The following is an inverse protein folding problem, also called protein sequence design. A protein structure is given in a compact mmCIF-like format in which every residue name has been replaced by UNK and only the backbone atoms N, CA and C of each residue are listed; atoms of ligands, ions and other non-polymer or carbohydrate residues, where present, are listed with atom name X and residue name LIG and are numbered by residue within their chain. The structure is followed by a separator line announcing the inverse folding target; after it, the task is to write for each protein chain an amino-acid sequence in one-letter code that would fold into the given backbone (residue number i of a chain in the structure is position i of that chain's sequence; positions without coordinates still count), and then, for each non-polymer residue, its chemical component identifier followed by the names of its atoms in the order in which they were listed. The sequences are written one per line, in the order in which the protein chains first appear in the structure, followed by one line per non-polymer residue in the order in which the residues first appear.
data_IF_348480238009
#
_entry.id   IF_348480238009
#
_cell.length_a   1.000
_cell.length_b   1.000
_cell.length_c   1.000
_cell.angle_alpha   90.00
_cell.angle_beta   90.00
_cell.angle_gamma   90.00
#
_symmetry.space_group_name_H-M   'P 1'
#
loop_
_entity.id
_entity.type
_entity.pdbx_description
1 polymer ?
#
# COMPACT_ATOMS: atom_id res chain seq x y z
N UNK A 1 -63.27 55.70 2.70
CA UNK A 1 -64.62 55.57 3.27
C UNK A 1 -65.14 54.23 3.07
N UNK A 2 -65.37 53.33 3.69
CA UNK A 2 -66.34 52.01 4.08
C UNK A 2 -65.18 50.84 4.28
N UNK A 3 -64.93 50.30 5.15
CA UNK A 3 -64.84 49.10 5.92
C UNK A 3 -66.62 48.27 5.62
N UNK A 4 -66.82 47.41 5.35
CA UNK A 4 -67.19 46.17 6.29
C UNK A 4 -67.11 44.83 6.22
N UNK A 5 -66.25 44.39 7.70
CA UNK A 5 -66.77 42.67 7.53
C UNK A 5 -66.75 41.51 6.85
N UNK A 6 -65.94 40.27 7.76
CA UNK A 6 -66.59 38.67 8.12
C UNK A 6 -65.40 38.08 9.24
N UNK A 7 -65.95 38.10 10.27
CA UNK A 7 -65.22 37.61 11.32
C UNK A 7 -65.49 35.83 11.01
N UNK A 8 -64.61 35.13 11.93
CA UNK A 8 -64.60 33.68 11.91
C UNK A 8 -63.24 33.59 13.12
N UNK A 9 -64.09 32.85 14.42
CA UNK A 9 -63.52 32.84 15.40
C UNK A 9 -62.21 31.87 15.19
N UNK A 10 -61.10 31.99 15.93
CA UNK A 10 -60.07 31.03 16.32
C UNK A 10 -60.25 30.12 17.55
N UNK A 11 -60.47 28.87 17.12
CA UNK A 11 -60.46 27.34 18.29
C UNK A 11 -59.12 26.98 18.25
N UNK A 12 -59.07 27.39 19.69
CA UNK A 12 -57.55 26.71 20.02
C UNK A 12 -57.24 25.51 20.30
N UNK A 13 -55.94 25.00 19.68
CA UNK A 13 -55.89 23.79 19.40
C UNK A 13 -55.38 23.35 20.49
N UNK A 14 -55.55 22.20 21.18
CA UNK A 14 -54.58 21.76 22.15
C UNK A 14 -53.39 20.72 21.97
N UNK A 15 -52.41 22.14 22.00
CA UNK A 15 -51.02 21.33 21.73
C UNK A 15 -50.11 20.18 22.18
N UNK A 16 -50.50 21.09 23.59
CA UNK A 16 -50.16 20.12 24.57
C UNK A 16 -50.48 18.90 25.13
N UNK A 17 -51.43 18.41 24.81
CA UNK A 17 -51.68 17.58 25.31
C UNK A 17 -51.50 16.32 23.88
N UNK A 18 -51.19 17.03 23.27
CA UNK A 18 -50.76 15.69 21.63
C UNK A 18 -49.26 15.72 22.46
N UNK A 19 -48.56 16.84 23.13
CA UNK A 19 -47.21 16.21 23.21
C UNK A 19 -46.71 15.41 23.94
N UNK A 20 -48.04 15.89 25.28
CA UNK A 20 -47.77 14.51 26.25
C UNK A 20 -48.63 13.52 26.05
N UNK A 21 -49.18 12.97 25.05
CA UNK A 21 -49.88 11.28 24.37
C UNK A 21 -48.37 10.98 23.56
N UNK A 22 -47.57 11.40 23.14
CA UNK A 22 -46.62 11.46 21.78
C UNK A 22 -45.35 11.16 22.90
N UNK A 23 -44.83 11.73 24.01
CA UNK A 23 -44.27 11.60 24.83
C UNK A 23 -44.27 9.81 25.28
N UNK A 24 -46.00 10.14 26.17
CA UNK A 24 -45.80 8.64 26.97
C UNK A 24 -46.03 7.62 25.95
N UNK A 25 -46.41 8.00 25.00
CA UNK A 25 -46.03 6.34 23.86
C UNK A 25 -45.07 6.54 23.30
N UNK A 26 -43.89 7.46 23.53
CA UNK A 26 -42.66 6.90 22.71
C UNK A 26 -41.75 6.41 24.27
N UNK A 27 -42.08 6.77 25.62
CA UNK A 27 -41.40 6.12 26.55
C UNK A 27 -41.77 4.56 26.98
N UNK A 28 -43.03 4.29 26.63
CA UNK A 28 -44.08 2.72 26.61
C UNK A 28 -43.34 2.39 25.24
N UNK A 29 -42.68 2.57 24.18
CA UNK A 29 -42.55 1.71 23.01
C UNK A 29 -41.08 1.33 23.63
N UNK A 30 -40.47 2.43 23.48
CA UNK A 30 -38.86 2.47 24.35
C UNK A 30 -38.81 0.98 25.29
N UNK A 31 -39.62 1.64 26.34
CA UNK A 31 -39.60 0.32 27.53
C UNK A 31 -40.13 -1.07 26.97
N UNK A 32 -40.82 -1.35 25.98
CA UNK A 32 -41.60 -2.46 25.33
C UNK A 32 -40.12 -3.00 24.46
N UNK A 33 -39.99 -2.20 23.75
CA UNK A 33 -38.28 -2.65 23.14
C UNK A 33 -37.54 -3.01 24.31
N UNK A 34 -36.97 -2.35 25.19
CA UNK A 34 -35.96 -2.37 26.21
C UNK A 34 -36.09 -3.83 26.74
N UNK A 35 -37.54 -4.34 27.34
CA UNK A 35 -37.63 -5.33 27.56
C UNK A 35 -38.09 -6.73 26.75
N UNK A 36 -38.08 -6.31 25.43
CA UNK A 36 -38.04 -7.71 24.39
C UNK A 36 -36.76 -7.62 23.70
N UNK A 37 -35.79 -6.95 24.38
CA UNK A 37 -34.32 -7.66 24.56
C UNK A 37 -33.90 -8.45 25.46
N UNK A 38 -33.62 -9.45 25.67
CA UNK A 38 -33.42 -10.30 27.00
C UNK A 38 -31.73 -10.01 26.98
N UNK A 39 -31.20 -9.61 27.93
CA UNK A 39 -29.46 -9.55 27.72
C UNK A 39 -29.14 -10.91 27.30
N UNK A 40 -28.55 -10.50 26.26
CA UNK A 40 -27.88 -11.57 25.38
C UNK A 40 -26.67 -11.90 26.22
N UNK A 41 -26.92 -12.85 27.12
CA UNK A 41 -25.84 -13.96 27.90
C UNK A 41 -25.51 -15.11 26.22
N UNK A 42 -24.43 -14.89 25.84
CA UNK A 42 -23.51 -15.39 25.07
C UNK A 42 -23.60 -16.94 25.28
N UNK A 43 -24.85 -17.37 25.22
CA UNK A 43 -24.71 -18.91 25.14
C UNK A 43 -25.72 -19.64 23.79
N UNK A 44 -25.12 -20.42 22.95
CA UNK A 44 -25.79 -21.21 22.22
C UNK A 44 -26.23 -20.07 20.63
N UNK A 45 -25.68 -20.41 19.68
CA UNK A 45 -26.12 -20.17 18.59
C UNK A 45 -26.65 -21.02 17.83
N UNK A 46 -28.26 -21.42 17.73
CA UNK A 46 -28.70 -22.44 16.82
C UNK A 46 -28.61 -21.91 15.59
N UNK A 47 -28.21 -22.38 14.27
CA UNK A 47 -28.28 -22.14 12.92
C UNK A 47 -29.25 -22.63 12.58
N UNK A 48 -30.03 -22.11 12.13
CA UNK A 48 -31.12 -22.55 10.95
C UNK A 48 -30.94 -23.61 10.02
N UNK A 49 -31.79 -24.52 9.89
CA UNK A 49 -31.22 -26.02 8.70
C UNK A 49 -30.74 -25.22 7.28
N UNK A 50 -31.23 -24.51 6.75
CA UNK A 50 -30.86 -23.86 5.50
C UNK A 50 -29.16 -23.76 5.42
N UNK A 51 -28.69 -23.55 6.76
CA UNK A 51 -27.33 -23.30 6.56
C UNK A 51 -26.61 -24.46 6.75
N UNK A 52 -27.37 -25.72 7.34
CA UNK A 52 -26.59 -27.17 7.74
C UNK A 52 -26.91 -27.74 6.56
N UNK A 53 -27.90 -27.45 5.47
CA UNK A 53 -27.48 -28.54 4.11
C UNK A 53 -26.41 -27.65 3.05
N UNK A 54 -26.02 -26.95 3.15
CA UNK A 54 -24.73 -26.14 2.34
C UNK A 54 -23.89 -26.21 3.09
N UNK A 55 -23.81 -26.54 4.36
CA UNK A 55 -22.45 -27.36 5.18
C UNK A 55 -22.26 -29.01 4.71
N UNK A 56 -23.40 -30.03 5.48
CA UNK A 56 -23.64 -30.98 4.77
C UNK A 56 -23.43 -31.33 2.96
N UNK A 57 -23.24 -30.30 2.10
CA UNK A 57 -23.08 -30.85 0.86
C UNK A 57 -21.45 -30.18 0.56
N UNK A 58 -20.85 -29.93 1.59
CA UNK A 58 -19.42 -29.63 1.73
C UNK A 58 -18.66 -30.53 2.20
N UNK A 59 -19.43 -31.23 2.94
CA UNK A 59 -18.06 -32.45 4.04
C UNK A 59 -19.27 -34.20 3.64
N UNK A 60 -20.31 -33.79 2.38
CA UNK A 60 -20.53 -34.96 2.26
C UNK A 60 -19.75 -35.70 0.53
N UNK A 61 -18.90 -36.26 1.02
CA UNK A 61 -18.89 -37.24 0.33
C UNK A 61 -16.92 -37.98 0.89
N UNK A 62 -16.44 -37.54 1.61
CA UNK A 62 -16.00 -38.48 2.59
C UNK A 62 -15.56 -38.72 3.79
N UNK A 63 -16.50 -40.19 3.97
CA UNK A 63 -16.44 -40.43 5.44
C UNK A 63 -15.66 -41.76 5.99
N UNK A 64 -14.46 -41.74 4.86
CA UNK A 64 -13.41 -42.60 5.40
C UNK A 64 -12.31 -42.00 6.08
N UNK A 65 -11.95 -41.71 6.89
CA UNK A 65 -10.78 -41.63 7.55
C UNK A 65 -10.36 -40.27 8.12
N UNK A 66 -11.39 -39.39 8.78
CA UNK A 66 -11.20 -38.21 9.63
C UNK A 66 -10.87 -39.24 10.86
N UNK A 67 -9.63 -39.03 11.35
CA UNK A 67 -8.66 -39.69 12.50
C UNK A 67 -9.78 -38.46 13.29
N UNK A 68 -9.99 -38.75 14.53
CA UNK A 68 -10.01 -37.76 15.46
C UNK A 68 -8.76 -36.81 15.93
N UNK A 69 -8.41 -36.06 15.54
CA UNK A 69 -7.65 -35.15 15.85
C UNK A 69 -8.21 -33.95 16.59
N UNK A 70 -8.37 -34.62 17.96
CA UNK A 70 -8.72 -33.48 19.14
C UNK A 70 -7.96 -32.67 19.16
N UNK A 71 -8.38 -31.60 18.43
CA UNK A 71 -7.90 -30.28 19.51
C UNK A 71 -7.69 -30.20 20.97
N UNK A 72 -6.37 -30.15 21.52
CA UNK A 72 -5.71 -30.13 22.56
C UNK A 72 -6.77 -29.45 23.55
N UNK A 73 -7.85 -28.69 23.43
CA UNK A 73 -8.42 -27.90 24.11
C UNK A 73 -9.55 -28.44 25.03
N UNK A 74 -9.71 -29.40 24.79
CA UNK A 74 -10.26 -30.51 25.95
C UNK A 74 -9.66 -31.53 26.50
N UNK A 75 -8.10 -31.23 27.18
CA UNK A 75 -7.54 -32.48 28.26
C UNK A 75 -8.77 -31.51 29.45
N UNK A 76 -9.79 -31.75 29.48
CA UNK A 76 -10.31 -31.19 30.57
C UNK A 76 -11.36 -32.53 31.45
N UNK A 77 -10.69 -33.26 31.11
CA UNK A 77 -11.26 -34.65 32.69
C UNK A 77 -10.48 -35.11 33.43
N UNK A 78 -11.48 -33.58 35.08
CA UNK A 78 -11.22 -34.16 36.36
C UNK A 78 -9.61 -32.99 36.60
N UNK A 79 -8.86 -32.65 36.39
CA UNK A 79 -8.62 -31.20 37.73
C UNK A 79 -8.17 -30.34 36.53
N UNK A 80 -8.48 -29.12 36.47
CA UNK A 80 -8.24 -27.83 35.59
C UNK A 80 -7.29 -27.74 34.83
N UNK A 81 -7.09 -28.23 33.72
CA UNK A 81 -5.90 -27.82 33.14
C UNK A 81 -6.26 -25.60 32.52
N UNK A 82 -5.37 -25.58 33.59
CA UNK A 82 -4.79 -23.93 32.83
C UNK A 82 -4.67 -23.87 31.34
N UNK A 83 -5.34 -23.22 30.88
CA UNK A 83 -5.16 -22.93 29.65
C UNK A 83 -2.68 -22.84 29.44
N UNK A 84 -2.56 -22.63 28.69
CA UNK A 84 -0.93 -23.28 28.84
C UNK A 84 -0.30 -21.30 28.96
N UNK A 85 0.01 -21.25 30.10
CA UNK A 85 0.79 -19.96 30.62
C UNK A 85 1.85 -19.54 29.34
N UNK A 86 1.84 -19.76 28.04
CA UNK A 86 2.54 -19.30 27.18
C UNK A 86 2.76 -17.89 27.25
N UNK A 87 3.79 -17.44 26.99
CA UNK A 87 4.59 -16.13 27.48
C UNK A 87 6.20 -15.92 26.63
N UNK A 88 6.20 -16.09 25.30
CA UNK A 88 7.11 -15.70 24.69
C UNK A 88 8.03 -14.30 24.26
N UNK A 89 8.59 -13.80 24.98
CA UNK A 89 8.59 -12.46 24.87
C UNK A 89 10.19 -12.01 23.34
N UNK A 90 10.22 -13.20 22.47
CA UNK A 90 11.05 -13.18 21.47
C UNK A 90 9.98 -13.73 20.42
N UNK A 91 8.60 -13.39 20.66
CA UNK A 91 7.91 -13.21 19.37
C UNK A 91 7.40 -11.93 19.05
N UNK A 92 6.60 -11.97 17.87
CA UNK A 92 6.16 -10.87 17.62
C UNK A 92 5.33 -9.97 18.48
N UNK A 93 5.44 -8.68 18.57
CA UNK A 93 4.25 -8.07 19.24
C UNK A 93 3.18 -8.30 19.03
N UNK A 94 2.14 -8.86 20.20
CA UNK A 94 0.74 -8.90 20.38
C UNK A 94 0.89 -10.49 19.95
N UNK A 95 1.82 -11.71 19.52
CA UNK A 95 1.75 -13.05 19.62
C UNK A 95 2.79 -13.48 20.66
N UNK A 96 3.03 -13.03 21.80
CA UNK A 96 3.95 -13.45 23.13
C UNK A 96 3.37 -15.12 23.60
N UNK A 97 1.88 -14.60 23.48
CA UNK A 97 1.17 -16.18 24.08
C UNK A 97 1.10 -17.21 23.24
N UNK A 98 1.76 -17.22 21.83
CA UNK A 98 1.86 -18.39 20.72
C UNK A 98 2.91 -18.82 21.08
N UNK A 99 2.75 -20.83 21.23
CA UNK A 99 3.85 -21.51 20.80
C UNK A 99 5.28 -21.05 19.52
N UNK A 100 6.17 -21.12 19.79
CA UNK A 100 7.09 -20.06 18.81
C UNK A 100 7.18 -21.41 17.62
N UNK A 101 6.91 -22.05 17.49
CA UNK A 101 6.75 -23.75 16.42
C UNK A 101 5.72 -23.10 15.26
N UNK A 102 4.38 -22.19 15.70
CA UNK A 102 3.68 -22.15 15.40
C UNK A 102 2.95 -20.02 14.59
N UNK A 103 4.08 -19.70 15.15
CA UNK A 103 4.67 -17.98 15.09
C UNK A 103 5.01 -17.75 13.19
N UNK A 104 4.52 -17.26 12.69
CA UNK A 104 4.73 -17.20 11.39
C UNK A 104 4.69 -15.20 11.43
N UNK A 105 5.61 -14.82 11.67
CA UNK A 105 5.99 -13.16 11.65
C UNK A 105 6.10 -12.52 10.43
N UNK A 106 6.21 -12.96 9.39
CA UNK A 106 6.44 -12.21 8.23
C UNK A 106 5.18 -13.32 7.12
N UNK A 107 4.66 -12.03 6.23
CA UNK A 107 4.02 -12.86 5.07
C UNK A 107 4.76 -12.89 3.40
N UNK A 108 3.98 -12.96 2.76
CA UNK A 108 4.46 -13.09 1.13
C UNK A 108 3.40 -12.88 0.08
N UNK A 109 3.14 -12.41 -0.61
CA UNK A 109 2.43 -12.47 -2.40
C UNK A 109 2.78 -13.66 -2.53
N UNK A 110 2.74 -14.65 -2.55
CA UNK A 110 2.93 -15.84 -3.09
C UNK A 110 1.78 -16.40 -3.68
N UNK A 111 0.98 -17.08 -4.89
CA UNK A 111 -0.52 -17.35 -5.00
C UNK A 111 -0.24 -18.85 -4.56
N UNK A 112 -1.27 -18.99 -3.73
CA UNK A 112 -1.20 -20.36 -3.60
C UNK A 112 -2.65 -20.88 -4.16
N UNK A 113 -3.09 -22.15 -4.27
CA UNK A 113 -3.85 -22.58 -4.80
C UNK A 113 -5.03 -23.35 -3.78
N UNK A 114 -5.97 -23.16 -4.24
CA UNK A 114 -7.89 -23.08 -3.59
C UNK A 114 -7.78 -24.72 -2.81
N UNK A 115 -7.18 -25.63 -3.84
CA UNK A 115 -7.11 -27.23 -2.96
C UNK A 115 -5.64 -27.98 -3.46
N UNK A 116 -5.72 -29.19 -3.11
CA UNK A 116 -4.19 -29.90 -2.87
C UNK A 116 -3.13 -29.61 -1.75
N UNK A 117 -2.05 -30.13 -2.21
CA UNK A 117 -0.80 -30.29 -1.13
C UNK A 117 -0.34 -28.54 -1.07
N UNK A 118 -0.17 -27.76 0.09
CA UNK A 118 0.42 -26.43 -0.25
C UNK A 118 1.95 -26.70 -0.82
N UNK A 119 2.79 -27.62 0.00
CA UNK A 119 3.99 -27.77 -0.54
C UNK A 119 3.84 -28.21 -2.08
N UNK A 120 3.24 -28.15 -2.64
CA UNK A 120 3.27 -28.65 -4.01
C UNK A 120 2.88 -27.25 -4.87
N UNK A 121 2.07 -25.52 -4.10
CA UNK A 121 1.75 -24.75 -4.70
C UNK A 121 2.80 -23.54 -5.04
N UNK A 122 4.06 -24.02 -4.81
CA UNK A 122 5.24 -22.83 -4.96
C UNK A 122 6.78 -23.69 -5.64
N UNK A 123 6.45 -24.18 -6.60
CA UNK A 123 7.53 -25.17 -7.33
C UNK A 123 8.80 -23.79 -7.44
N UNK A 124 8.49 -22.53 -7.47
CA UNK A 124 9.70 -22.00 -7.44
C UNK A 124 8.98 -20.41 -7.07
N UNK A 125 10.20 -19.68 -6.40
CA UNK A 125 9.48 -18.64 -5.38
C UNK A 125 10.28 -16.98 -6.27
N UNK A 126 9.36 -16.41 -6.41
CA UNK A 126 9.91 -14.88 -7.07
C UNK A 126 11.30 -14.42 -6.25
N UNK A 127 11.79 -14.32 -6.30
CA UNK A 127 12.75 -13.10 -5.35
C UNK A 127 12.85 -11.66 -5.51
N UNK A 128 11.95 -11.31 -6.55
CA UNK A 128 11.96 -9.70 -6.89
C UNK A 128 10.36 -9.67 -6.76
N UNK A 129 10.13 -8.21 -6.56
CA UNK A 129 8.46 -7.96 -6.71
C UNK A 129 8.97 -6.56 -7.81
N UNK A 130 8.01 -6.45 -8.49
CA UNK A 130 7.77 -5.22 -9.52
C UNK A 130 6.27 -4.54 -9.32
N UNK A 131 6.04 -3.70 -8.79
CA UNK A 131 4.80 -2.53 -8.61
C UNK A 131 4.62 -1.88 -9.87
N UNK A 132 3.66 -1.47 -10.84
CA UNK A 132 3.41 -0.28 -11.49
C UNK A 132 1.90 0.22 -11.19
N UNK A 133 1.63 1.43 -11.00
CA UNK A 133 0.44 2.21 -10.75
C UNK A 133 0.02 2.28 -11.80
N UNK A 134 -1.15 1.82 -12.59
CA UNK A 134 -2.04 1.76 -13.62
C UNK A 134 -3.04 2.53 -14.19
N UNK A 135 -3.44 2.88 -15.08
CA UNK A 135 -4.49 2.72 -15.91
C UNK A 135 -4.53 2.07 -17.10
N UNK A 136 -5.74 1.69 -17.27
CA UNK A 136 -6.16 0.76 -18.57
C UNK A 136 -5.58 1.39 -19.69
N UNK A 137 -5.68 2.98 -19.81
CA UNK A 137 -5.19 3.87 -21.12
C UNK A 137 -3.88 3.31 -21.32
N UNK A 138 -2.45 3.11 -20.29
CA UNK A 138 -0.92 2.55 -20.72
C UNK A 138 -0.86 1.21 -20.50
N UNK A 139 -1.83 0.24 -20.81
CA UNK A 139 -1.83 -1.17 -20.76
C UNK A 139 -1.04 -1.68 -21.60
N UNK A 140 -0.58 -0.68 -22.47
CA UNK A 140 -0.01 -1.89 -23.57
C UNK A 140 1.63 -1.15 -23.30
N UNK A 141 1.89 -0.05 -22.66
CA UNK A 141 3.08 0.28 -22.11
C UNK A 141 3.38 -0.97 -20.98
N UNK A 142 2.30 -0.90 -19.92
CA UNK A 142 2.82 -1.99 -18.98
C UNK A 142 2.99 -3.30 -19.56
N UNK A 143 2.52 -3.75 -20.63
CA UNK A 143 2.34 -4.67 -21.34
C UNK A 143 3.98 -5.05 -22.05
N UNK A 144 4.76 -3.86 -22.50
CA UNK A 144 6.09 -3.89 -22.74
C UNK A 144 7.39 -4.07 -21.72
N UNK A 145 6.49 -3.04 -20.64
CA UNK A 145 7.54 -3.16 -19.52
C UNK A 145 7.73 -4.79 -18.69
N UNK A 146 6.42 -5.52 -18.67
CA UNK A 146 6.27 -6.39 -18.16
C UNK A 146 7.18 -7.84 -18.51
N UNK A 147 7.43 -7.62 -20.17
CA UNK A 147 8.47 -8.66 -20.90
C UNK A 147 9.82 -8.46 -20.60
N UNK A 148 10.01 -7.65 -19.91
CA UNK A 148 11.98 -7.55 -19.16
C UNK A 148 12.15 -7.90 -17.89
N UNK A 149 10.89 -8.01 -17.53
CA UNK A 149 11.10 -9.10 -16.07
C UNK A 149 10.99 -10.30 -16.37
N UNK A 150 11.75 -11.64 -15.93
CA UNK A 150 11.47 -13.31 -15.83
C UNK A 150 10.83 -13.73 -14.41
N UNK A 151 10.35 -15.12 -15.11
CA UNK A 151 9.66 -15.10 -13.95
C UNK A 151 10.53 -15.18 -12.36
N UNK A 152 11.26 -14.52 -12.03
CA UNK A 152 11.85 -14.45 -10.71
C UNK A 152 11.12 -13.33 -10.06
N UNK A 153 11.08 -13.14 -11.36
CA UNK A 153 9.65 -11.05 -10.67
C UNK A 153 8.12 -11.76 -10.04
N UNK A 154 7.65 -11.11 -9.38
CA UNK A 154 6.56 -11.10 -8.39
C UNK A 154 6.03 -9.76 -9.24
N UNK A 155 4.72 -10.00 -10.09
CA UNK A 155 4.19 -8.93 -10.67
C UNK A 155 2.78 -8.31 -9.66
N UNK A 156 2.83 -6.75 -9.55
CA UNK A 156 1.80 -6.53 -8.26
C UNK A 156 1.31 -5.17 -9.51
N UNK A 157 -0.39 -4.98 -9.68
CA UNK A 157 -0.60 -3.80 -10.48
C UNK A 157 -1.31 -3.17 -9.63
N UNK A 158 -1.18 -1.81 -9.33
CA UNK A 158 -2.09 -0.97 -8.66
C UNK A 158 -3.21 0.01 -9.61
N UNK A 159 -4.10 -0.45 -9.65
CA UNK A 159 -5.42 0.07 -10.52
C UNK A 159 -5.60 1.42 -10.42
N UNK A 160 -5.40 2.62 -10.47
CA UNK A 160 -6.50 4.24 -10.05
C UNK A 160 -7.79 4.00 -10.65
N UNK A 161 -7.60 3.19 -12.30
CA UNK A 161 -8.72 3.51 -12.45
C UNK A 161 -9.77 2.80 -12.02
N UNK A 162 -9.54 1.92 -11.67
CA UNK A 162 -11.13 0.46 -11.02
C UNK A 162 -11.22 -0.26 -12.34
N UNK A 163 -10.27 -0.23 -13.08
CA UNK A 163 -10.35 -1.66 -14.19
C UNK A 163 -9.28 -2.39 -14.39
N UNK A 164 -10.18 -3.89 -13.56
CA UNK A 164 -8.78 -4.79 -13.74
C UNK A 164 -9.32 -6.13 -15.03
N UNK A 165 -10.56 -6.57 -14.79
CA UNK A 165 -10.23 -7.43 -15.96
C UNK A 165 -10.54 -7.59 -17.40
N UNK A 166 -10.59 -6.20 -17.78
CA UNK A 166 -9.63 -5.75 -19.31
C UNK A 166 -8.47 -6.11 -19.50
N UNK A 167 -7.50 -6.18 -17.96
CA UNK A 167 -6.25 -7.15 -18.28
C UNK A 167 -6.09 -8.28 -18.83
N UNK A 168 -7.32 -8.81 -18.52
CA UNK A 168 -7.24 -10.71 -18.60
C UNK A 168 -6.96 -10.92 -19.94
N UNK A 169 -6.48 -9.97 -21.06
CA UNK A 169 -6.55 -9.75 -22.37
C UNK A 169 -4.93 -10.28 -22.65
N UNK A 170 -3.91 -10.45 -21.13
CA UNK A 170 -2.62 -10.67 -21.69
C UNK A 170 -2.85 -11.74 -20.39
N UNK A 171 -2.34 -12.72 -20.87
CA UNK A 171 -1.93 -14.13 -20.25
C UNK A 171 -1.06 -14.07 -18.87
N UNK A 172 0.31 -12.99 -19.11
CA UNK A 172 0.38 -12.74 -17.73
C UNK A 172 0.05 -12.18 -16.63
N UNK A 173 -0.85 -11.10 -17.41
CA UNK A 173 -1.50 -10.44 -16.17
C UNK A 173 -2.57 -11.36 -15.38
N UNK A 174 -3.20 -12.91 -15.65
CA UNK A 174 -4.05 -13.35 -14.93
C UNK A 174 -3.21 -14.50 -13.66
N UNK A 175 -2.27 -13.93 -13.85
CA UNK A 175 -0.51 -14.42 -12.81
C UNK A 175 -0.32 -13.22 -11.95
N UNK A 176 -0.39 -12.14 -12.65
CA UNK A 176 -0.49 -11.21 -11.66
C UNK A 176 -1.27 -10.54 -10.34
N UNK A 177 -0.62 -9.65 -9.53
CA UNK A 177 -1.69 -9.72 -8.42
C UNK A 177 -2.51 -8.00 -8.71
N UNK A 178 -3.73 -7.64 -8.87
CA UNK A 178 -4.56 -6.97 -8.95
C UNK A 178 -4.77 -6.09 -7.71
N UNK A 179 -4.46 -4.85 -7.41
CA UNK A 179 -5.28 -4.02 -6.01
C UNK A 179 -5.82 -2.78 -6.72
N UNK A 180 -7.12 -2.57 -6.44
CA UNK A 180 -8.14 -1.26 -7.03
C UNK A 180 -8.89 -1.05 -6.05
N UNK A 181 -8.50 0.68 -6.38
CA UNK A 181 -8.80 1.77 -5.44
C UNK A 181 -8.71 2.73 -6.29
N UNK A 182 -9.60 3.23 -6.74
CA UNK A 182 -9.92 5.07 -7.58
C UNK A 182 -9.47 5.62 -7.21
N UNK A 183 -8.62 6.69 -7.94
CA UNK A 183 -8.23 7.85 -7.86
C UNK A 183 -7.27 7.64 -6.49
N UNK A 184 -6.22 6.60 -6.22
CA UNK A 184 -5.23 6.30 -5.60
C UNK A 184 -4.24 6.68 -5.92
N UNK A 185 -2.70 7.55 -5.43
CA UNK A 185 -1.59 7.43 -6.00
C UNK A 185 -0.41 6.52 -5.83
N UNK A 186 0.42 5.99 -6.08
CA UNK A 186 1.52 5.36 -6.16
C UNK A 186 1.99 4.97 -4.85
N UNK A 187 2.35 6.32 -3.91
CA UNK A 187 2.96 6.33 -2.93
C UNK A 187 1.63 5.46 -1.73
N UNK A 188 0.30 6.03 -1.84
CA UNK A 188 -0.69 5.89 -1.07
C UNK A 188 -0.98 4.37 -1.34
N UNK A 189 -0.83 3.34 -2.50
CA UNK A 189 -0.78 2.06 -2.41
C UNK A 189 0.63 1.18 -1.73
N UNK A 190 1.90 1.96 -2.28
CA UNK A 190 2.97 1.22 -1.20
C UNK A 190 2.78 1.92 -0.02
N UNK A 191 2.23 2.35 0.59
CA UNK A 191 2.54 2.60 2.40
C UNK A 191 1.19 1.42 2.86
N UNK A 192 0.70 1.03 1.34
CA UNK A 192 -1.01 0.44 2.69
C UNK A 192 -0.62 -1.66 2.01
N UNK A 193 -0.19 -1.32 1.07
CA UNK A 193 0.39 -2.63 0.47
C UNK A 193 1.42 -3.43 0.72
N UNK A 194 2.68 -2.28 0.07
CA UNK A 194 3.90 -2.90 0.62
C UNK A 194 4.50 -2.85 2.01
N UNK A 195 3.99 -3.23 2.77
CA UNK A 195 4.19 -2.95 4.36
C UNK A 195 5.28 -4.10 4.50
N UNK A 196 6.76 -3.51 5.10
CA UNK A 196 7.73 -4.48 5.23
C UNK A 196 7.90 -5.76 5.13
N UNK A 197 7.16 -6.43 6.51
CA UNK A 197 6.58 -7.92 6.62
C UNK A 197 5.97 -8.80 6.02
N UNK A 198 5.29 -8.06 5.22
CA UNK A 198 4.82 -8.59 3.58
C UNK A 198 5.62 -8.08 2.24
N UNK A 199 6.22 -7.95 1.88
CA UNK A 199 7.45 -7.71 1.32
C UNK A 199 8.80 -7.96 1.88
N UNK A 200 8.95 -9.08 2.83
CA UNK A 200 9.81 -9.88 3.33
C UNK A 200 10.52 -10.25 2.43
N UNK A 201 10.02 -11.16 2.01
CA UNK A 201 10.24 -12.47 1.20
C UNK A 201 10.96 -11.83 -0.70
N UNK A 202 11.03 -10.36 -0.45
CA UNK A 202 11.64 -10.32 -2.03
C UNK A 202 12.99 -9.24 -1.75
N UNK A 203 13.93 -9.30 -2.28
CA UNK A 203 15.49 -8.97 -2.07
C UNK A 203 15.32 -7.54 -2.69
N UNK A 204 14.50 -7.20 -3.89
CA UNK A 204 14.47 -5.76 -3.94
C UNK A 204 13.08 -5.87 -4.63
N UNK A 205 12.51 -4.60 -4.62
CA UNK A 205 11.35 -3.64 -4.46
C UNK A 205 11.01 -2.87 -5.95
N UNK A 206 10.91 -2.73 -6.75
CA UNK A 206 10.69 -2.10 -7.96
C UNK A 206 9.10 -0.76 -7.98
N UNK A 207 9.06 0.24 -7.77
CA UNK A 207 8.21 0.71 -7.54
C UNK A 207 8.09 1.96 -8.41
N UNK A 208 7.78 1.93 -9.88
CA UNK A 208 7.19 2.72 -11.30
C UNK A 208 6.20 3.01 -11.67
N UNK A 209 6.64 3.99 -12.19
CA UNK A 209 5.43 4.57 -12.95
C UNK A 209 5.35 3.78 -14.49
N UNK A 210 3.93 4.39 -14.88
CA UNK A 210 3.79 3.31 -16.06
C UNK A 210 3.43 3.95 -17.52
N UNK A 211 4.59 5.49 -17.59
CA UNK A 211 4.73 6.34 -18.99
C UNK A 211 5.82 6.24 -19.04
N UNK A 212 6.94 4.31 -18.71
CA UNK A 212 8.32 4.28 -18.90
C UNK A 212 8.67 3.37 -20.12
N UNK A 213 9.21 4.37 -20.85
CA UNK A 213 9.72 2.98 -22.08
C UNK A 213 11.00 2.36 -21.59
N UNK A 214 11.06 1.29 -22.24
CA UNK A 214 11.80 0.43 -21.35
C UNK A 214 12.44 -1.16 -22.52
N UNK A 215 12.75 -0.12 -23.45
CA UNK A 215 13.13 -0.82 -25.01
C UNK A 215 14.78 -1.22 -24.84
N UNK A 216 15.69 -0.67 -23.75
CA UNK A 216 17.04 -1.04 -23.50
C UNK A 216 17.25 -1.33 -22.15
N UNK A 217 16.22 -1.39 -21.52
CA UNK A 217 16.25 -2.25 -20.23
C UNK A 217 16.01 -3.68 -20.42
N UNK A 218 16.80 -4.89 -19.38
CA UNK A 218 16.58 -5.79 -19.19
C UNK A 218 16.64 -5.99 -16.95
N UNK A 219 15.62 -6.80 -16.78
CA UNK A 219 15.38 -6.48 -15.07
C UNK A 219 16.68 -7.57 -14.47
N UNK A 220 16.90 -8.66 -15.35
CA UNK A 220 17.97 -9.39 -14.73
C UNK A 220 19.76 -9.00 -14.97
N UNK A 221 19.82 -8.40 -15.60
CA UNK A 221 21.10 -7.39 -15.86
C UNK A 221 21.15 -6.14 -14.64
N UNK A 222 20.29 -5.61 -14.68
CA UNK A 222 20.12 -4.17 -13.60
C UNK A 222 20.37 -5.27 -12.47
N UNK A 223 19.57 -6.50 -11.89
CA UNK A 223 19.66 -6.80 -10.79
C UNK A 223 21.04 -7.06 -10.77
N UNK A 224 21.64 -7.78 -11.32
CA UNK A 224 23.38 -8.04 -11.31
C UNK A 224 24.16 -6.76 -11.16
N UNK A 225 24.04 -5.62 -11.47
CA UNK A 225 25.10 -4.55 -11.67
C UNK A 225 24.62 -4.06 -9.90
N UNK A 226 22.94 -3.72 -9.71
CA UNK A 226 22.42 -3.48 -8.42
C UNK A 226 23.19 -3.66 -7.47
N UNK A 227 23.53 -5.28 -7.33
CA UNK A 227 24.26 -6.70 -6.51
C UNK A 227 25.63 -6.24 -6.74
N UNK A 228 26.41 -5.91 -7.87
CA UNK A 228 27.72 -5.95 -8.11
C UNK A 228 28.05 -4.65 -6.88
N UNK A 229 27.38 -3.15 -7.47
CA UNK A 229 28.04 -2.25 -6.94
C UNK A 229 27.10 -1.47 -5.52
N UNK A 230 26.62 -3.00 -4.74
CA UNK A 230 26.45 -2.89 -3.59
C UNK A 230 25.21 -1.66 -3.79
N UNK A 231 24.24 -1.50 -4.06
CA UNK A 231 23.45 -0.38 -4.41
C UNK A 231 22.03 -1.07 -3.38
N UNK A 232 21.61 -0.37 -2.48
CA UNK A 232 20.25 -0.52 -1.91
C UNK A 232 19.17 0.23 -2.05
N UNK A 233 19.67 1.50 -3.01
CA UNK A 233 18.77 2.09 -3.42
C UNK A 233 18.93 2.47 -5.08
N UNK A 234 18.11 2.63 -5.83
CA UNK A 234 18.55 2.78 -7.29
C UNK A 234 17.62 3.04 -8.20
N UNK A 235 18.00 3.51 -9.34
CA UNK A 235 17.16 3.53 -10.68
C UNK A 235 17.91 3.42 -11.44
N UNK A 236 17.20 3.34 -12.87
CA UNK A 236 17.78 2.57 -14.27
C UNK A 236 17.93 4.47 -14.71
N UNK A 237 19.27 4.42 -15.54
CA UNK A 237 19.42 5.73 -16.29
C UNK A 237 18.42 6.12 -16.92
N UNK A 238 18.22 7.90 -16.97
CA UNK A 238 17.43 8.39 -17.78
C UNK A 238 17.82 8.74 -19.03
N UNK A 239 17.02 8.79 -20.47
CA UNK A 239 18.09 8.94 -21.65
C UNK A 239 17.38 10.89 -21.81
N UNK A 240 17.80 11.27 -22.09
CA UNK A 240 18.30 13.02 -21.69
C UNK A 240 17.17 13.33 -22.85
N UNK A 241 17.05 12.46 -24.27
CA UNK A 241 16.13 13.06 -25.38
C UNK A 241 15.35 14.20 -24.61
N UNK A 242 14.37 14.06 -23.84
CA UNK A 242 13.51 14.55 -23.63
C UNK A 242 13.37 15.88 -22.24
N UNK A 243 14.38 16.14 -22.45
CA UNK A 243 14.75 16.84 -21.31
C UNK A 243 14.86 16.06 -19.67
N UNK A 244 15.85 16.86 -18.55
CA UNK A 244 15.66 15.82 -17.08
C UNK A 244 15.54 17.17 -16.04
N UNK A 245 14.90 16.85 -15.34
CA UNK A 245 14.73 17.97 -13.91
C UNK A 245 16.30 17.66 -13.30
N UNK A 246 16.72 17.01 -12.72
CA UNK A 246 17.85 16.50 -11.90
C UNK A 246 19.04 16.06 -12.99
N UNK A 247 20.23 16.77 -13.11
CA UNK A 247 20.94 15.76 -13.40
C UNK A 247 21.40 14.31 -13.14
N UNK A 248 21.32 14.27 -11.90
CA UNK A 248 21.70 12.72 -10.74
C UNK A 248 21.10 11.44 -11.92
N UNK A 249 19.77 11.76 -12.58
CA UNK A 249 18.97 11.14 -13.21
C UNK A 249 19.53 10.27 -14.47
N UNK A 250 20.34 11.46 -15.49
CA UNK A 250 20.83 11.22 -16.66
C UNK A 250 21.59 10.03 -16.81
N UNK A 251 21.10 9.55 -17.91
CA UNK A 251 22.12 8.33 -18.29
C UNK A 251 23.63 8.55 -18.84
N UNK A 252 24.58 7.68 -18.05
CA UNK A 252 26.05 7.95 -18.63
C UNK A 252 26.31 7.21 -20.06
N UNK A 253 26.70 6.99 -20.85
CA UNK A 253 26.92 6.24 -21.96
C UNK A 253 28.14 5.38 -21.69
N UNK A 254 29.05 5.98 -20.83
CA UNK A 254 30.64 5.62 -20.49
C UNK A 254 30.85 4.73 -19.24
N UNK A 255 29.45 4.26 -18.75
CA UNK A 255 29.97 3.92 -17.29
C UNK A 255 28.17 3.00 -16.47
N UNK A 256 28.77 2.07 -15.77
CA UNK A 256 28.23 1.36 -15.99
C UNK A 256 26.66 1.31 -14.74
N UNK A 257 27.33 2.26 -13.94
CA UNK A 257 26.16 2.96 -12.89
C UNK A 257 27.41 4.34 -12.52
N UNK A 258 26.44 5.47 -11.73
CA UNK A 258 27.02 6.50 -10.94
C UNK A 258 26.41 6.51 -9.48
N UNK A 259 26.90 7.47 -8.93
CA UNK A 259 26.59 7.56 -7.82
C UNK A 259 26.56 8.71 -7.19
N UNK A 260 27.10 9.99 -8.15
CA UNK A 260 27.48 11.52 -8.01
C UNK A 260 26.91 11.97 -9.32
N UNK A 261 26.71 13.22 -9.28
CA UNK A 261 26.74 14.32 -10.04
C UNK A 261 26.84 15.71 -10.36
N UNK A 262 27.44 16.27 -11.57
CA UNK A 262 27.50 17.89 -11.49
C UNK A 262 26.11 18.29 -11.80
N UNK A 263 25.99 19.00 -10.94
CA UNK A 263 24.59 19.47 -10.81
C UNK A 263 24.13 21.33 -11.99
N UNK A 264 23.17 21.73 -11.95
CA UNK A 264 22.67 23.45 -12.19
C UNK A 264 23.62 24.00 -10.84
N UNK A 265 24.36 25.21 -11.64
CA UNK A 265 24.86 25.87 -10.19
C UNK A 265 24.03 26.54 -9.00
N UNK A 266 24.15 26.22 -7.92
CA UNK A 266 23.55 26.62 -6.54
C UNK A 266 22.79 25.54 -6.86
N UNK A 267 22.69 24.43 -6.81
CA UNK A 267 21.75 23.59 -6.72
C UNK A 267 21.96 22.53 -5.36
N UNK A 268 23.42 21.94 -5.21
CA UNK A 268 23.89 21.23 -4.76
C UNK A 268 24.62 22.32 -3.13
N UNK A 269 23.88 21.90 -2.07
CA UNK A 269 24.92 22.47 -0.82
C UNK A 269 26.10 21.74 -0.48
N UNK A 270 26.29 20.54 -0.82
CA UNK A 270 26.90 19.58 -0.03
C UNK A 270 26.84 18.48 -1.72
N UNK A 271 28.22 18.42 -2.30
CA UNK A 271 28.22 16.87 -3.44
C UNK A 271 27.86 15.79 -2.75
N UNK A 272 27.74 15.20 -1.52
CA UNK A 272 27.47 14.04 -1.08
C UNK A 272 25.88 13.99 -0.81
N UNK A 273 25.34 15.32 -0.80
CA UNK A 273 23.90 15.35 -0.56
C UNK A 273 22.92 15.49 -1.63
N UNK A 274 22.00 15.03 -2.22
CA UNK A 274 20.74 15.36 -2.89
C UNK A 274 20.95 16.88 -3.46
N UNK A 275 20.23 17.26 -4.26
CA UNK A 275 20.24 16.25 -5.51
C UNK A 275 21.71 15.73 -6.04
N UNK A 276 22.37 16.48 -5.67
CA UNK A 276 24.27 15.72 -6.57
C UNK A 276 24.00 14.51 -6.32
N UNK A 277 24.78 14.03 -5.23
CA UNK A 277 24.47 12.43 -4.39
C UNK A 277 23.48 12.14 -3.72
N UNK A 278 23.32 10.55 -3.52
CA UNK A 278 22.76 10.02 -2.74
C UNK A 278 21.21 10.51 -2.97
N UNK A 279 20.36 10.36 -4.39
CA UNK A 279 19.81 11.19 -5.25
C UNK A 279 19.18 9.74 -5.76
N UNK A 280 17.90 9.32 -5.61
CA UNK A 280 16.78 8.71 -6.84
C UNK A 280 15.71 9.35 -7.49
N UNK A 281 15.23 9.51 -8.39
CA UNK A 281 14.18 10.38 -8.80
C UNK A 281 12.97 9.25 -8.32
N UNK A 282 11.71 9.69 -7.32
CA UNK A 282 10.85 8.51 -7.30
C UNK A 282 10.07 7.65 -8.19
N UNK A 283 10.13 8.50 -9.86
CA UNK A 283 9.39 7.73 -11.22
C UNK A 283 9.56 6.35 -11.21
N UNK A 284 11.21 5.54 -11.15
CA UNK A 284 11.43 4.17 -11.30
C UNK A 284 12.55 3.88 -10.39
N UNK A 285 12.11 4.13 -8.57
CA UNK A 285 13.12 3.69 -7.78
C UNK A 285 13.07 1.76 -7.73
N UNK A 286 14.14 1.37 -6.86
CA UNK A 286 14.42 0.27 -7.04
C UNK A 286 15.01 -0.08 -5.53
N UNK A 287 13.80 -0.89 -4.48
CA UNK A 287 14.41 -0.53 -3.09
C UNK A 287 15.30 -2.11 -2.58
N UNK A 288 16.20 -2.24 -2.07
CA UNK A 288 16.77 -3.34 -1.01
C UNK A 288 15.19 -3.33 0.10
N UNK A 289 15.43 -4.91 0.23
CA UNK A 289 14.42 -5.17 1.18
C UNK A 289 14.76 -4.38 2.59
N UNK A 290 16.21 -4.09 2.82
CA UNK A 290 16.75 -2.85 4.24
C UNK A 290 16.29 -1.87 4.01
N UNK A 291 16.73 -1.20 2.61
CA UNK A 291 16.30 -0.09 2.54
C UNK A 291 14.67 0.61 2.49
N UNK A 292 14.07 -0.26 2.06
CA UNK A 292 12.65 -0.42 1.78
C UNK A 292 11.55 -0.37 3.25
N UNK A 293 12.04 -1.12 4.61
CA UNK A 293 11.83 -0.98 5.81
C UNK A 293 11.84 0.04 6.13
N UNK A 294 13.35 0.80 5.76
CA UNK A 294 12.91 2.25 6.60
C UNK A 294 11.96 3.10 5.68
N UNK A 295 12.22 2.92 4.39
CA UNK A 295 11.84 4.53 3.74
C UNK A 295 10.00 3.96 3.58
N UNK A 296 9.38 2.70 4.07
CA UNK A 296 8.19 2.84 4.04
C UNK A 296 7.23 3.58 5.97
N UNK A 297 8.43 3.68 6.36
CA UNK A 297 7.80 4.19 7.83
C UNK A 297 7.86 5.62 7.24
N UNK A 298 8.82 5.99 6.62
CA UNK A 298 9.12 7.80 6.15
C UNK A 298 7.58 7.85 5.41
N UNK A 299 7.14 7.33 4.75
CA UNK A 299 5.84 7.40 3.75
C UNK A 299 4.75 7.99 4.93
N UNK A 300 4.24 9.05 4.78
CA UNK A 300 3.37 9.60 5.55
C UNK A 300 1.82 8.91 4.74
N UNK A 301 0.65 8.56 5.99
CA UNK A 301 -0.42 8.23 5.71
C UNK A 301 -1.09 9.16 4.44
N UNK A 302 -1.21 10.10 4.98
CA UNK A 302 -1.85 11.59 4.85
C UNK A 302 -1.14 12.11 3.14
N UNK A 303 -0.03 12.34 3.56
CA UNK A 303 0.73 12.86 2.01
C UNK A 303 0.74 11.72 1.35
N UNK A 304 -0.13 12.02 -0.24
CA UNK A 304 -0.29 10.47 -0.93
C UNK A 304 0.71 10.72 -2.45
N UNK A 305 1.22 11.85 -2.21
CA UNK A 305 2.24 11.99 -4.20
C UNK A 305 3.22 11.62 -4.03
N UNK A 306 3.90 12.01 -2.35
CA UNK A 306 5.49 11.48 -2.61
C UNK A 306 6.32 12.44 -2.99
N UNK A 307 6.14 13.25 -3.52
CA UNK A 307 6.72 14.35 -3.74
C UNK A 307 7.71 15.05 -3.08
N UNK A 308 9.25 14.92 -2.42
CA UNK A 308 10.10 15.44 -2.19
C UNK A 308 10.01 14.07 -0.92
N UNK A 309 10.16 13.36 -1.09
CA UNK A 309 10.65 11.19 -0.66
C UNK A 309 12.02 11.32 -1.37
N UNK A 310 12.00 11.30 -2.62
CA UNK A 310 13.59 11.50 -3.33
C UNK A 310 14.63 12.14 -2.44
N UNK A 311 14.76 13.27 -1.81
CA UNK A 311 15.80 14.01 -1.16
C UNK A 311 15.88 13.25 0.13
N UNK A 312 14.82 12.50 0.93
CA UNK A 312 15.04 11.77 2.01
C UNK A 312 15.36 10.45 2.32
N UNK A 313 15.52 10.33 1.04
CA UNK A 313 15.75 8.66 0.93
C UNK A 313 17.23 8.16 1.39
N UNK A 314 17.88 9.09 1.06
CA UNK A 314 19.78 9.10 2.20
C UNK A 314 19.80 8.59 3.23
N UNK A 315 18.11 9.11 3.70
CA UNK A 315 18.21 8.64 5.46
C UNK A 315 18.40 7.20 5.77
N UNK A 316 17.58 6.80 4.74
CA UNK A 316 17.62 5.10 4.89
C UNK A 316 18.27 4.05 4.82
N UNK A 317 19.84 4.56 4.53
CA UNK A 317 20.86 4.11 3.97
C UNK A 317 22.51 4.84 3.99
N UNK A 318 23.31 3.84 4.72
CA UNK A 318 24.78 4.19 5.36
C UNK A 318 25.77 3.90 4.80
N UNK A 319 26.84 4.67 3.81
CA UNK A 319 26.68 5.94 3.58
C UNK A 319 26.11 5.85 2.24
N UNK A 320 24.98 6.86 2.06
CA UNK A 320 24.08 7.25 1.60
C UNK A 320 24.45 7.36 0.00
N UNK A 321 25.57 8.30 -0.09
CA UNK A 321 26.19 8.63 -1.86
C UNK A 321 26.82 7.71 -2.42
N UNK A 322 27.41 6.34 -1.20
CA UNK A 322 28.21 4.69 -1.97
C UNK A 322 26.93 4.03 -2.47
N UNK A 323 25.65 4.28 -1.61
CA UNK A 323 24.71 2.79 -2.04
C UNK A 323 23.74 3.52 -2.52
N UNK A 324 23.11 4.38 -2.72
CA UNK A 324 22.35 4.67 -3.70
C UNK A 324 22.94 5.46 -4.97
N UNK A 325 22.29 5.37 -6.23
CA UNK A 325 22.87 5.51 -7.52
C UNK A 325 22.15 4.86 -8.71
N UNK A 326 22.62 5.89 -9.84
CA UNK A 326 21.84 5.16 -10.76
C UNK A 326 22.47 3.93 -11.74
N UNK A 327 22.16 3.02 -12.49
CA UNK A 327 22.32 1.84 -13.24
C UNK A 327 22.50 2.31 -14.30
N UNK A 328 22.75 3.12 -15.36
CA UNK A 328 23.37 3.44 -16.57
C UNK A 328 23.14 2.58 -17.45
N UNK A 329 24.47 1.87 -17.90
CA UNK A 329 23.94 0.52 -18.54
C UNK A 329 22.74 0.30 -18.94
N UNK A 330 21.86 0.31 -18.20
CA UNK A 330 20.28 -0.27 -18.18
C UNK A 330 19.67 0.97 -17.72
N UNK A 331 18.92 1.60 -19.05
CA UNK A 331 18.25 2.64 -19.29
C UNK A 331 16.67 2.71 -19.56
N UNK A 332 15.91 3.74 -19.47
CA UNK A 332 14.83 3.72 -19.59
C UNK A 332 14.36 5.14 -19.94
N UNK A 333 13.38 5.31 -20.80
CA UNK A 333 13.10 6.53 -21.74
C UNK A 333 11.68 7.47 -20.80
N UNK A 334 11.70 8.40 -20.30
CA UNK A 334 10.56 9.07 -19.51
C UNK A 334 9.57 9.45 -21.04
N UNK A 335 8.16 8.83 -20.99
CA UNK A 335 7.69 8.62 -22.58
C UNK A 335 6.40 10.62 -21.76
N UNK A 336 6.34 10.66 -20.58
CA UNK A 336 5.17 11.75 -20.22
C UNK A 336 4.17 11.52 -20.83
N UNK A 337 3.61 10.37 -20.60
CA UNK A 337 1.94 9.96 -21.24
C UNK A 337 1.22 10.40 -20.04
N UNK A 338 0.21 11.29 -20.53
CA UNK A 338 -0.54 11.64 -19.59
C UNK A 338 -1.90 10.56 -18.53
N UNK A 339 -1.18 10.47 -17.37
CA UNK A 339 -1.62 9.43 -16.43
C UNK A 339 -2.57 10.11 -15.10
N UNK A 340 -2.50 9.59 -14.25
CA UNK A 340 -3.24 9.58 -12.78
C UNK A 340 -3.41 11.61 -12.69
N UNK A 341 -2.40 12.02 -13.09
CA UNK A 341 -2.44 14.02 -13.01
C UNK A 341 -3.57 14.02 -13.64
N UNK A 342 -3.95 13.63 -14.93
CA UNK A 342 -5.29 14.18 -15.36
C UNK A 342 -6.47 13.73 -14.81
N UNK A 343 -6.63 13.15 -13.62
CA UNK A 343 -7.74 12.43 -12.93
C UNK A 343 -8.33 13.62 -11.96
N UNK A 344 -7.60 14.54 -11.69
CA UNK A 344 -8.20 14.99 -10.92
C UNK A 344 -9.42 16.22 -11.54
N UNK A 345 -9.98 17.67 -10.53
CA UNK A 345 -10.67 18.27 -10.53
C UNK A 345 -10.53 19.40 -11.99
N UNK A 346 -11.13 20.04 -12.97
CA UNK A 346 -10.98 21.36 -13.21
C UNK A 346 -12.24 21.91 -12.48
N UNK A 347 -11.15 23.48 -12.03
CA UNK A 347 -11.57 24.23 -11.28
C UNK A 347 -11.44 25.45 -11.66
N UNK A 348 -12.40 26.47 -11.79
CA UNK A 348 -12.15 27.75 -12.35
C UNK A 348 -11.61 27.84 -13.90
N UNK A 349 -11.94 26.81 -14.37
CA UNK A 349 -11.30 26.82 -16.04
C UNK A 349 -9.63 26.27 -16.15
N UNK A 350 -9.27 26.02 -15.00
CA UNK A 350 -8.02 25.68 -14.97
C UNK A 350 -8.00 23.83 -15.36
N UNK A 351 -7.01 23.04 -15.93
CA UNK A 351 -6.40 21.74 -16.25
C UNK A 351 -6.82 21.05 -14.76
N UNK A 352 -7.62 19.55 -15.05
CA UNK A 352 -7.28 18.69 -13.84
C UNK A 352 -6.00 18.55 -13.21
N UNK A 353 -4.91 18.63 -14.29
CA UNK A 353 -3.33 18.52 -13.95
C UNK A 353 -3.07 19.95 -12.93
N UNK A 354 -3.48 21.02 -13.39
CA UNK A 354 -3.22 21.45 -12.27
C UNK A 354 -3.78 21.65 -10.88
N UNK A 355 -4.49 21.59 -10.22
CA UNK A 355 -4.75 20.81 -9.50
C UNK A 355 -3.80 19.79 -8.17
N UNK A 356 -4.11 18.89 -9.30
CA UNK A 356 -3.25 17.74 -8.43
C UNK A 356 -1.63 18.23 -8.42
N UNK A 357 -1.27 19.42 -9.08
CA UNK A 357 0.61 19.75 -9.27
C UNK A 357 0.41 20.51 -8.03
N UNK A 358 -0.46 21.34 -7.36
CA UNK A 358 -0.81 22.13 -6.62
C UNK A 358 -0.68 21.31 -5.25
N UNK A 359 -2.06 20.38 -5.15
CA UNK A 359 -1.76 19.66 -4.65
C UNK A 359 0.14 18.50 -4.10
N UNK A 360 0.13 18.31 -4.83
CA UNK A 360 1.55 18.08 -4.68
C UNK A 360 2.79 19.03 -4.20
N UNK A 361 3.09 20.00 -4.72
CA UNK A 361 3.54 20.96 -4.07
C UNK A 361 3.40 21.44 -2.67
N UNK A 362 2.04 21.21 -2.16
CA UNK A 362 1.73 21.35 -0.96
C UNK A 362 2.08 20.58 0.03
N UNK A 363 1.92 19.06 -0.01
CA UNK A 363 2.65 18.03 0.19
C UNK A 363 3.59 17.97 0.26
N UNK A 364 4.43 18.33 -1.12
CA UNK A 364 6.08 18.70 -0.44
C UNK A 364 6.72 19.03 0.47
N UNK A 365 5.89 20.59 0.89
CA UNK A 365 5.82 21.88 1.87
C UNK A 365 5.68 20.96 2.85
N UNK A 366 4.57 20.44 3.33
CA UNK A 366 4.09 19.61 4.42
C UNK A 366 5.04 18.30 4.58
N UNK A 367 5.47 18.09 4.28
CA UNK A 367 6.85 16.80 4.74
C UNK A 367 8.04 17.34 5.07
N UNK A 368 8.52 18.43 3.92
CA UNK A 368 9.59 19.02 4.47
C UNK A 368 9.44 19.73 6.01
N UNK A 369 8.50 20.32 5.98
CA UNK A 369 8.06 21.05 7.39
C UNK A 369 7.62 19.69 8.77
N UNK A 370 7.31 18.63 8.43
CA UNK A 370 7.75 17.73 8.88
C UNK A 370 8.62 17.07 9.89
N UNK A 371 9.99 17.08 8.90
CA UNK A 371 10.18 16.43 8.72
C UNK A 371 11.77 17.55 9.46
N UNK A 372 11.87 18.13 9.10
CA UNK A 372 12.86 19.90 9.64
C UNK A 372 12.09 19.50 11.18
N UNK A 373 10.93 19.62 11.63
CA UNK A 373 10.47 19.90 12.88
C UNK A 373 11.26 18.51 13.66
N UNK A 374 10.59 17.46 13.12
CA UNK A 374 10.74 16.36 14.24
C UNK A 374 12.31 15.94 14.32
N UNK A 375 13.08 16.67 13.08
CA UNK A 375 14.67 16.41 13.45
C UNK A 375 15.00 17.78 14.53
N UNK A 376 14.38 18.62 14.59
CA UNK A 376 14.92 19.36 15.28
C UNK A 376 14.27 19.08 16.81
N UNK A 377 13.43 18.25 17.15
CA UNK A 377 12.21 17.90 18.44
C UNK A 377 13.29 16.38 18.39
N UNK A 378 13.87 15.88 17.92
CA UNK A 378 15.16 14.81 17.98
C UNK A 378 16.46 15.66 18.96
N UNK A 379 16.75 16.46 18.23
CA UNK A 379 17.97 17.25 18.58
C UNK A 379 17.92 17.67 19.90
N UNK A 380 16.92 18.26 19.96
CA UNK A 380 16.64 19.12 21.27
C UNK A 380 16.39 18.19 22.58
N UNK A 381 15.71 16.98 22.28
CA UNK A 381 16.25 16.23 23.40
C UNK A 381 17.34 15.68 23.17
N UNK A 382 18.22 15.30 22.65
CA UNK A 382 19.67 14.10 22.74
C UNK A 382 20.28 16.19 23.33
N UNK A 383 20.29 16.91 22.97
CA UNK A 383 20.81 18.33 23.46
C UNK A 383 20.39 18.28 25.42
N UNK A 384 19.38 17.79 25.48
CA UNK A 384 19.43 17.77 26.74
C UNK A 384 19.33 16.73 28.11
N UNK A 385 19.89 15.38 27.49
CA UNK A 385 20.70 14.36 28.02
C UNK A 385 22.63 14.59 28.26
#
# INVERSE_FOLDING_TARGET
MGTPYRSVGFRKSNDSARLIITTVMGMVFGYFIGISFPLLSLAKINLPSSLISSLDVAFGEDHQRFTERSFPENLGSGSTPLSPKIYVPSNPRGAESLPPGIVVSESDFYLRRLWGEPSEDLKTKPKYLVTFTVGLDQKNNINAAVQKFSEDFQIMLFHYDGRTTEWDQFEWSKRAIHVSVRKQTKWWYAKRFLHPDVVAAYDYIFIWDEDLGVEHFNAQKYIQLVKKHGLEISQPGLEPNNGLTWQMTKRRGDKEVHKDTDEKPGWCSDPHLPPCAAFVEIMAPVFSREAWRCVWHMIQNDLVHGWGLDFALRRCVEPAHEKIGVVDSQWIIHQVIPSLGNQGRSEDGKAPWQGVRERCRGEWAMFQDRLANADKQYFAQLGRS
#
